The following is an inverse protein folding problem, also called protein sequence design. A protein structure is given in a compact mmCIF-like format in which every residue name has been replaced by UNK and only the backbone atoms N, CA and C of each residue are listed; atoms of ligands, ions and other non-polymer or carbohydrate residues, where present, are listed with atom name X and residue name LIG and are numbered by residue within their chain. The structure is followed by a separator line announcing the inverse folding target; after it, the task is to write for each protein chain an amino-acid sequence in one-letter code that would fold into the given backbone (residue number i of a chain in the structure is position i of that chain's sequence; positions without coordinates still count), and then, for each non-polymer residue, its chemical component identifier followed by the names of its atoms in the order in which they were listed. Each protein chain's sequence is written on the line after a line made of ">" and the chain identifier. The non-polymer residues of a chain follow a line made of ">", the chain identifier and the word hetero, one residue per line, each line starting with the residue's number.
data_IF_727951597468
#
_entry.id   IF_727951597468
#
_cell.length_a   1.000
_cell.length_b   1.000
_cell.length_c   1.000
_cell.angle_alpha   90.00
_cell.angle_beta   90.00
_cell.angle_gamma   90.00
#
_symmetry.space_group_name_H-M   'P 1'
#
loop_
_entity.id
_entity.type
_entity.pdbx_description
1 polymer ?
#
# COMPACT_ATOMS: atom_id res chain seq x y z
N UNK A 1 24.39 20.66 -19.78
CA UNK A 1 24.31 19.30 -19.15
C UNK A 1 22.22 19.96 -18.68
N UNK A 2 21.27 19.43 -19.59
CA UNK A 2 20.00 19.69 -19.18
C UNK A 2 19.84 18.88 -17.44
N UNK A 3 19.02 19.80 -17.06
CA UNK A 3 18.66 19.32 -15.25
C UNK A 3 17.68 18.18 -15.46
N UNK A 4 18.51 17.50 -14.75
CA UNK A 4 17.68 15.85 -14.54
C UNK A 4 16.02 15.98 -14.89
N UNK A 5 15.10 17.44 -14.23
CA UNK A 5 14.17 17.55 -14.19
C UNK A 5 13.20 18.08 -15.63
N UNK A 6 14.26 18.58 -16.92
CA UNK A 6 13.83 18.80 -17.81
C UNK A 6 13.49 17.86 -18.88
N UNK A 7 14.01 16.53 -19.02
CA UNK A 7 14.40 15.62 -19.57
C UNK A 7 13.12 14.72 -18.89
N UNK A 8 12.80 14.85 -17.68
CA UNK A 8 11.67 13.84 -17.21
C UNK A 8 10.30 14.35 -17.68
N UNK A 9 10.69 16.13 -17.99
CA UNK A 9 9.19 16.90 -18.24
C UNK A 9 9.34 16.81 -19.09
N UNK A 10 9.77 16.33 -20.33
CA UNK A 10 9.43 15.99 -21.86
C UNK A 10 9.03 14.80 -21.75
N UNK A 11 9.57 13.97 -20.99
CA UNK A 11 8.82 12.33 -21.56
C UNK A 11 7.62 12.08 -20.61
N UNK A 12 7.21 12.88 -19.92
CA UNK A 12 5.77 12.66 -19.07
C UNK A 12 4.89 13.64 -19.75
N UNK A 13 5.59 14.94 -21.08
CA UNK A 13 4.53 15.09 -21.25
C UNK A 13 3.47 14.75 -22.19
N UNK A 14 2.41 14.97 -22.33
CA UNK A 14 0.86 13.72 -22.97
C UNK A 14 1.01 12.22 -22.41
N UNK A 15 1.13 12.07 -21.32
CA UNK A 15 0.76 11.27 -20.51
C UNK A 15 -0.28 11.39 -19.31
N UNK A 16 -1.57 10.95 -19.47
CA UNK A 16 -2.45 10.60 -18.22
C UNK A 16 -2.31 9.40 -17.10
N UNK A 17 -1.64 10.14 -16.31
CA UNK A 17 -1.38 8.81 -15.17
C UNK A 17 -2.35 8.95 -14.59
N UNK A 18 -3.56 9.14 -14.70
CA UNK A 18 -4.78 9.12 -13.45
C UNK A 18 -5.50 8.04 -13.64
N UNK A 19 -5.25 6.76 -14.64
CA UNK A 19 -5.96 5.97 -14.66
C UNK A 19 -5.11 4.23 -14.67
N UNK A 20 -3.91 4.14 -14.16
CA UNK A 20 -3.37 3.67 -13.58
C UNK A 20 -3.04 2.46 -12.43
N UNK A 21 -4.11 1.48 -12.31
CA UNK A 21 -4.41 0.53 -11.33
C UNK A 21 -3.59 -0.87 -11.72
N UNK A 22 -2.65 -1.02 -10.22
CA UNK A 22 -2.58 -2.03 -10.19
C UNK A 22 -0.83 -2.57 -10.79
N UNK A 23 0.13 -2.83 -9.97
CA UNK A 23 1.11 -3.66 -10.82
C UNK A 23 1.67 -3.98 -11.87
N UNK A 24 0.51 -4.66 -12.42
CA UNK A 24 1.22 -5.43 -13.26
C UNK A 24 0.92 -3.97 -14.76
N UNK A 25 0.21 -2.90 -13.99
CA UNK A 25 0.14 -1.58 -15.25
C UNK A 25 0.84 -0.73 -15.24
N UNK A 26 1.50 -0.23 -14.50
CA UNK A 26 2.19 0.92 -13.87
C UNK A 26 3.39 0.86 -15.07
N UNK A 27 3.87 2.22 -15.62
CA UNK A 27 4.12 2.61 -16.46
C UNK A 27 5.87 3.34 -15.60
N UNK A 28 6.90 2.84 -16.26
CA UNK A 28 8.04 2.92 -16.40
C UNK A 28 9.28 3.43 -17.21
N UNK A 29 9.88 4.35 -16.92
CA UNK A 29 10.83 5.11 -18.19
C UNK A 29 11.81 4.17 -17.44
N UNK A 30 12.53 3.62 -19.17
CA UNK A 30 13.39 2.21 -18.96
C UNK A 30 14.66 3.85 -20.31
N UNK A 31 15.52 4.26 -19.24
CA UNK A 31 16.98 5.08 -20.48
C UNK A 31 17.88 4.04 -20.58
N UNK A 32 18.44 3.97 -22.00
CA UNK A 32 19.79 3.19 -22.29
C UNK A 32 20.91 4.41 -22.03
N UNK A 33 21.80 3.80 -20.70
CA UNK A 33 22.99 4.57 -20.49
C UNK A 33 24.41 5.38 -21.14
N UNK A 34 23.92 4.02 -22.17
CA UNK A 34 24.94 4.65 -23.53
C UNK A 34 24.18 5.21 -24.69
N UNK A 35 23.21 5.79 -24.63
CA UNK A 35 22.60 6.05 -25.93
C UNK A 35 21.76 7.18 -25.41
N UNK A 36 20.86 7.91 -26.10
CA UNK A 36 19.49 8.61 -26.18
C UNK A 36 18.61 7.80 -26.15
N UNK A 37 18.21 6.49 -26.85
CA UNK A 37 17.17 6.05 -25.86
C UNK A 37 16.58 5.78 -25.46
N UNK A 38 14.96 6.23 -24.94
CA UNK A 38 14.12 6.04 -24.23
C UNK A 38 13.00 5.40 -24.07
N UNK A 39 12.41 4.77 -23.33
CA UNK A 39 10.98 4.06 -23.29
C UNK A 39 10.25 4.41 -22.47
N UNK A 40 8.87 4.24 -22.68
CA UNK A 40 8.02 4.43 -21.42
C UNK A 40 7.07 3.20 -21.82
N UNK A 41 7.40 2.38 -20.77
CA UNK A 41 6.35 1.43 -21.20
C UNK A 41 6.05 0.89 -19.51
N UNK A 42 5.12 -0.63 -19.92
CA UNK A 42 4.79 -1.28 -19.16
C UNK A 42 6.18 -2.59 -18.69
N UNK A 43 6.46 -3.18 -17.33
CA UNK A 43 7.93 -4.18 -17.11
C UNK A 43 6.99 -5.08 -18.36
N UNK A 44 6.47 -5.60 -18.17
CA UNK A 44 6.00 -6.76 -19.90
C UNK A 44 5.84 -6.68 -20.64
N UNK A 45 5.96 -5.55 -20.85
CA UNK A 45 6.26 -5.06 -22.49
C UNK A 45 7.74 -4.89 -22.62
N UNK A 46 8.29 -3.81 -21.54
CA UNK A 46 9.79 -3.71 -21.97
C UNK A 46 10.44 -5.26 -21.67
N UNK A 47 10.24 -6.25 -21.09
CA UNK A 47 10.75 -7.19 -20.56
C UNK A 47 10.83 -7.95 -21.83
N UNK A 48 9.79 -8.35 -22.78
CA UNK A 48 9.31 -9.24 -23.92
C UNK A 48 10.12 -8.14 -25.42
N UNK A 49 10.07 -7.41 -24.80
CA UNK A 49 10.84 -6.25 -26.52
C UNK A 49 12.43 -6.27 -25.94
N UNK A 50 13.23 -6.20 -25.21
CA UNK A 50 14.25 -5.60 -24.91
C UNK A 50 15.12 -6.70 -24.48
N UNK A 51 14.83 -7.53 -23.42
CA UNK A 51 15.42 -8.39 -22.57
C UNK A 51 15.21 -10.06 -22.67
N UNK A 52 14.66 -10.19 -24.00
CA UNK A 52 14.94 -11.80 -24.52
C UNK A 52 16.07 -12.62 -23.98
N UNK A 53 15.60 -13.55 -23.07
CA UNK A 53 16.29 -14.49 -22.48
C UNK A 53 15.69 -14.87 -21.30
N UNK A 54 14.84 -15.85 -20.56
CA UNK A 54 14.85 -16.61 -19.49
C UNK A 54 15.55 -17.11 -18.49
N UNK A 55 16.06 -16.31 -18.23
CA UNK A 55 17.03 -15.55 -16.52
C UNK A 55 16.17 -14.69 -16.16
N UNK A 56 15.49 -14.53 -15.08
CA UNK A 56 14.97 -13.22 -14.25
C UNK A 56 15.69 -12.20 -13.98
N UNK A 57 16.24 -11.68 -14.16
CA UNK A 57 16.45 -10.17 -13.08
C UNK A 57 15.24 -9.95 -13.28
N UNK A 58 14.44 -9.91 -12.08
CA UNK A 58 13.59 -8.54 -12.04
C UNK A 58 13.95 -7.25 -11.76
N UNK A 59 12.82 -6.92 -12.34
CA UNK A 59 13.04 -5.47 -12.50
C UNK A 59 12.79 -4.60 -11.11
N UNK A 60 13.90 -3.74 -10.67
CA UNK A 60 13.98 -3.45 -9.33
C UNK A 60 12.59 -2.41 -8.98
N UNK A 61 12.35 -2.61 -7.68
CA UNK A 61 11.35 -2.62 -7.21
C UNK A 61 11.37 -0.84 -6.95
N UNK A 62 12.48 -0.63 -7.13
CA UNK A 62 12.94 1.01 -6.92
C UNK A 62 13.45 1.35 -8.19
N UNK A 63 14.07 2.54 -8.23
CA UNK A 63 14.72 3.19 -9.66
C UNK A 63 16.09 2.53 -9.27
N UNK A 64 16.58 2.02 -10.46
CA UNK A 64 17.65 1.31 -10.08
C UNK A 64 18.71 1.06 -11.98
N UNK A 65 19.60 0.21 -12.17
CA UNK A 65 20.23 0.14 -13.19
C UNK A 65 20.37 -1.80 -13.40
N UNK A 66 19.69 -1.93 -14.57
CA UNK A 66 19.66 -3.33 -15.18
C UNK A 66 20.20 -3.25 -16.66
N UNK A 67 21.01 -4.71 -16.70
CA UNK A 67 22.01 -5.03 -18.06
C UNK A 67 21.06 -5.96 -18.93
N UNK A 68 20.57 -5.70 -19.85
CA UNK A 68 20.07 -6.62 -21.03
C UNK A 68 20.88 -7.90 -21.24
N UNK A 69 20.75 -8.96 -21.11
CA UNK A 69 20.88 -10.14 -21.54
C UNK A 69 21.38 -10.04 -23.04
N UNK A 70 20.40 -9.36 -23.52
CA UNK A 70 20.73 -10.05 -25.60
C UNK A 70 22.00 -9.55 -25.44
N UNK A 71 22.15 -7.89 -25.24
CA UNK A 71 23.27 -6.81 -26.08
C UNK A 71 24.03 -6.26 -24.75
N UNK A 72 23.92 -6.82 -23.57
CA UNK A 72 25.06 -6.02 -22.49
C UNK A 72 24.58 -4.79 -22.43
N UNK A 73 23.57 -4.20 -22.97
CA UNK A 73 23.13 -2.80 -23.09
C UNK A 73 22.93 -2.56 -21.54
N UNK A 74 22.79 -1.33 -20.96
CA UNK A 74 22.53 -0.71 -19.21
C UNK A 74 21.47 0.17 -19.76
N UNK A 75 20.33 -0.33 -18.77
CA UNK A 75 19.11 0.32 -18.74
C UNK A 75 19.09 1.19 -17.49
N UNK A 76 19.17 2.51 -17.39
CA UNK A 76 18.44 2.66 -15.90
C UNK A 76 17.05 3.11 -16.04
N UNK A 77 16.37 2.29 -15.27
CA UNK A 77 14.54 2.42 -15.13
C UNK A 77 14.38 2.52 -13.97
N UNK A 78 13.12 3.73 -14.29
CA UNK A 78 12.58 4.12 -12.76
C UNK A 78 11.20 4.42 -12.95
N UNK A 79 10.30 3.82 -11.92
CA UNK A 79 8.76 4.00 -12.09
C UNK A 79 8.10 5.86 -12.05
N UNK A 80 7.52 5.80 -12.69
CA UNK A 80 6.86 6.99 -13.30
C UNK A 80 5.82 7.73 -12.01
N UNK A 81 5.31 6.74 -11.82
CA UNK A 81 4.62 7.14 -10.12
C UNK A 81 5.23 6.51 -8.97
N UNK A 82 5.34 7.52 -8.39
CA UNK A 82 6.14 7.03 -6.68
C UNK A 82 4.59 6.18 -5.84
N UNK A 83 5.02 5.28 -5.76
CA UNK A 83 3.91 4.28 -5.22
C UNK A 83 3.22 4.87 -3.54
N UNK A 84 2.39 5.96 -3.77
CA UNK A 84 1.48 6.38 -2.21
C UNK A 84 0.74 4.71 -1.55
N UNK A 85 1.09 4.73 -0.37
CA UNK A 85 0.09 3.54 -0.04
C UNK A 85 -1.21 4.34 0.29
N UNK A 86 -2.01 3.25 0.27
CA UNK A 86 -3.66 3.56 0.23
C UNK A 86 -3.93 2.78 1.08
N UNK A 87 -4.58 3.41 2.46
CA UNK A 87 -5.24 2.99 3.51
C UNK A 87 -6.26 3.34 3.85
N UNK A 88 -7.18 1.99 4.01
CA UNK A 88 -8.55 2.45 3.96
C UNK A 88 -8.71 1.56 5.44
N UNK A 89 -9.90 2.92 6.34
CA UNK A 89 -10.37 2.40 8.10
C UNK A 89 -11.38 2.82 7.74
N UNK A 90 -11.46 1.47 8.75
CA UNK A 90 -13.31 1.13 9.15
C UNK A 90 -13.43 1.18 10.40
N UNK A 91 -14.03 2.37 10.55
CA UNK A 91 -14.34 2.96 12.11
C UNK A 91 -13.66 3.95 12.52
N UNK A 92 -14.72 5.29 12.97
CA UNK A 92 -14.42 6.61 13.27
C UNK A 92 -14.30 6.84 15.01
N UNK A 93 -14.87 6.05 15.36
CA UNK A 93 -14.52 5.72 17.22
C UNK A 93 -13.03 6.02 17.62
N UNK A 94 -12.50 6.44 18.92
CA UNK A 94 -11.36 7.12 19.32
C UNK A 94 -10.27 6.72 18.81
N UNK A 95 -10.54 5.30 18.55
CA UNK A 95 -8.65 4.65 17.97
C UNK A 95 -8.66 5.12 16.43
N UNK A 96 -10.02 5.01 15.84
CA UNK A 96 -9.90 5.88 14.56
C UNK A 96 -9.49 6.81 14.32
N UNK A 97 -10.07 7.62 15.13
CA UNK A 97 -9.35 9.37 15.65
C UNK A 97 -8.27 8.98 15.12
N UNK A 98 -7.22 8.57 16.38
CA UNK A 98 -5.60 8.35 16.94
C UNK A 98 -5.19 7.86 15.27
N UNK A 99 -5.53 6.95 14.98
CA UNK A 99 -4.67 6.02 13.49
C UNK A 99 -4.91 7.36 12.54
N UNK A 100 -6.16 7.76 12.03
CA UNK A 100 -6.13 8.66 11.00
C UNK A 100 -5.04 9.76 11.31
N UNK A 101 -4.99 10.54 12.59
CA UNK A 101 -4.19 11.66 13.06
C UNK A 101 -2.55 11.21 12.99
N UNK A 102 -2.15 9.87 13.14
CA UNK A 102 -1.02 9.37 12.99
C UNK A 102 -0.47 9.49 11.77
N UNK A 103 -1.43 8.46 10.72
CA UNK A 103 -1.19 8.09 9.28
C UNK A 103 -1.40 9.29 8.61
N UNK A 104 -2.16 10.08 9.21
CA UNK A 104 -1.98 11.86 8.16
C UNK A 104 -0.52 12.48 8.10
N UNK A 105 0.27 11.97 9.01
CA UNK A 105 1.61 12.81 9.07
C UNK A 105 2.79 11.68 8.12
N UNK A 106 2.41 10.30 8.06
CA UNK A 106 2.81 9.53 6.71
C UNK A 106 2.51 10.05 5.61
N UNK A 107 3.37 10.12 3.95
CA UNK A 107 2.84 9.94 3.31
C UNK A 107 2.08 8.52 2.18
N UNK A 108 1.10 8.22 2.55
CA UNK A 108 -0.44 7.59 2.46
C UNK A 108 -1.51 8.75 2.13
N UNK A 109 -2.29 7.70 1.46
CA UNK A 109 -3.39 8.12 0.92
C UNK A 109 -4.38 7.19 1.74
N UNK A 110 -5.61 8.08 3.01
CA UNK A 110 -6.46 7.73 3.75
C UNK A 110 -8.00 7.46 3.50
N UNK A 111 -8.42 6.54 3.54
CA UNK A 111 -9.98 6.18 2.84
C UNK A 111 -10.70 6.09 4.16
N UNK A 112 -11.19 6.90 4.58
CA UNK A 112 -11.68 6.76 6.27
C UNK A 112 -12.99 6.68 6.03
N UNK A 113 -14.02 5.34 6.76
CA UNK A 113 -14.68 4.78 6.43
C UNK A 113 -16.19 4.45 7.82
N UNK A 114 -17.27 5.42 7.87
CA UNK A 114 -18.06 5.25 9.08
C UNK A 114 -19.40 5.76 8.52
N UNK A 115 -20.60 4.87 9.70
CA UNK A 115 -21.67 5.44 9.41
C UNK A 115 -22.17 6.96 10.33
N UNK A 116 -21.24 7.05 10.97
CA UNK A 116 -21.53 9.20 11.61
C UNK A 116 -20.56 9.90 11.21
N UNK A 117 -21.37 10.60 10.81
CA UNK A 117 -20.92 11.99 10.14
C UNK A 117 -20.40 12.72 11.02
N UNK A 118 -20.93 12.88 12.45
CA UNK A 118 -20.51 13.51 13.69
C UNK A 118 -19.02 13.38 13.69
N UNK A 119 -18.70 11.96 13.72
CA UNK A 119 -17.35 11.35 14.12
C UNK A 119 -16.25 11.22 12.85
N UNK A 120 -16.99 11.34 11.51
CA UNK A 120 -15.93 11.99 10.65
C UNK A 120 -15.58 13.01 10.33
N UNK A 121 -16.48 14.16 10.98
CA UNK A 121 -15.76 15.75 11.14
C UNK A 121 -15.25 16.35 12.06
N UNK A 122 -14.94 15.28 12.82
CA UNK A 122 -14.02 15.44 13.93
C UNK A 122 -12.59 15.97 13.84
N UNK A 123 -12.25 16.13 12.92
CA UNK A 123 -10.90 16.28 12.55
C UNK A 123 -10.57 16.83 10.91
N UNK A 124 -11.84 18.02 10.31
CA UNK A 124 -11.49 18.86 9.51
C UNK A 124 -10.49 19.47 8.61
N UNK A 125 -9.62 19.38 9.72
CA UNK A 125 -8.30 20.33 8.97
C UNK A 125 -7.13 19.08 8.25
N UNK A 126 -7.58 17.70 8.44
CA UNK A 126 -6.99 16.42 7.54
C UNK A 126 -7.67 16.50 6.16
N UNK A 127 -6.76 16.56 5.36
CA UNK A 127 -6.71 16.06 3.68
C UNK A 127 -6.85 14.79 3.32
N UNK A 128 -7.62 13.82 4.06
CA UNK A 128 -8.11 12.64 3.41
C UNK A 128 -9.95 12.45 3.07
N UNK A 129 -9.71 11.25 2.43
CA UNK A 129 -10.97 10.99 1.80
C UNK A 129 -12.40 10.54 2.89
N UNK A 130 -13.36 10.80 3.04
CA UNK A 130 -13.92 10.89 4.31
C UNK A 130 -15.38 9.99 3.38
N UNK A 131 -15.82 8.92 3.72
CA UNK A 131 -16.96 8.24 3.26
C UNK A 131 -17.87 7.92 4.35
N UNK A 132 -18.84 8.10 4.51
CA UNK A 132 -20.73 8.31 5.19
C UNK A 132 -20.74 7.05 4.60
N UNK A 133 -21.35 5.58 5.19
CA UNK A 133 -21.45 4.73 4.40
C UNK A 133 -22.63 4.03 5.66
N UNK A 134 -23.72 3.41 5.55
CA UNK A 134 -24.08 1.97 6.15
C UNK A 134 -23.48 0.39 5.86
N UNK A 135 -23.04 0.97 4.81
CA UNK A 135 -22.88 -0.27 4.34
C UNK A 135 -21.20 -0.65 3.59
N UNK A 136 -20.61 -0.47 4.82
CA UNK A 136 -18.57 -0.78 4.65
C UNK A 136 -18.30 -1.68 3.33
N UNK A 137 -19.53 -2.76 3.61
CA UNK A 137 -18.76 -4.16 2.51
C UNK A 137 -19.50 -3.38 0.94
N UNK A 138 -19.77 -2.47 0.59
CA UNK A 138 -20.15 -2.02 -0.89
C UNK A 138 -18.89 -1.27 -1.02
N UNK A 139 -17.88 -1.27 -0.09
CA UNK A 139 -16.84 0.16 -0.31
C UNK A 139 -15.69 -0.77 -0.34
N UNK A 140 -15.55 -1.80 -0.23
CA UNK A 140 -14.24 -2.60 -0.03
C UNK A 140 -14.38 -3.15 -1.64
N UNK A 141 -14.68 -3.30 -2.83
CA UNK A 141 -15.27 -3.21 -4.31
C UNK A 141 -14.32 -2.39 -4.93
N UNK A 142 -14.39 -1.41 -4.37
CA UNK A 142 -13.97 0.39 -4.71
C UNK A 142 -12.19 0.33 -4.26
N UNK A 143 -11.69 -0.17 -3.44
CA UNK A 143 -10.50 -0.27 -3.10
C UNK A 143 -9.91 -0.49 -3.84
N UNK A 144 -8.24 0.00 -4.10
CA UNK A 144 -7.31 -0.93 -4.72
C UNK A 144 -6.52 -1.29 -4.36
N UNK A 145 -6.79 -2.88 -5.29
CA UNK A 145 -5.61 -4.23 -5.16
C UNK A 145 -4.77 -4.54 -4.24
N UNK A 146 -3.92 -3.62 -3.67
CA UNK A 146 -2.77 -3.18 -3.04
C UNK A 146 -2.99 -2.43 -2.02
N UNK A 147 -4.33 -2.07 -1.59
CA UNK A 147 -4.53 -1.44 -0.06
C UNK A 147 -4.39 -2.19 1.05
N UNK A 148 -4.01 -1.30 2.11
CA UNK A 148 -4.21 -1.91 3.32
C UNK A 148 -5.33 -1.58 4.25
N UNK A 149 -6.04 -2.84 4.33
CA UNK A 149 -6.88 -2.36 5.31
C UNK A 149 -6.91 -2.55 6.85
N UNK A 150 -7.78 -1.53 7.70
CA UNK A 150 -7.91 -1.54 8.99
C UNK A 150 -9.09 -1.63 9.87
N UNK A 151 -9.47 -2.47 10.18
CA UNK A 151 -11.04 -2.88 10.88
C UNK A 151 -10.96 -2.64 12.20
N UNK A 152 -11.75 -1.62 12.66
CA UNK A 152 -12.02 -1.40 13.90
C UNK A 152 -13.50 -0.35 13.97
N UNK A 153 -14.50 -1.31 13.20
CA UNK A 153 -15.74 -0.54 14.05
C UNK A 153 -16.25 -0.86 15.22
N UNK A 154 -17.39 -0.26 15.56
CA UNK A 154 -17.71 -0.84 16.84
C UNK A 154 -18.43 -1.94 17.29
N UNK A 155 -18.72 -2.52 15.66
CA UNK A 155 -19.37 -3.86 16.01
C UNK A 155 -18.38 -4.91 15.41
N UNK A 156 -18.42 -6.30 15.92
CA UNK A 156 -17.63 -7.61 16.02
C UNK A 156 -18.16 -8.18 15.19
N UNK A 157 -19.66 -7.74 14.63
CA UNK A 157 -20.15 -8.49 13.85
C UNK A 157 -19.72 -7.86 12.11
N UNK A 158 -19.90 -6.40 12.05
CA UNK A 158 -19.30 -5.68 11.42
C UNK A 158 -17.77 -6.14 10.68
N UNK A 159 -17.27 -6.02 11.93
CA UNK A 159 -15.64 -6.17 11.63
C UNK A 159 -15.23 -7.95 10.84
N UNK A 160 -16.30 -8.71 11.48
CA UNK A 160 -16.28 -10.11 10.91
C UNK A 160 -16.40 -10.32 9.52
N UNK A 161 -17.51 -9.54 8.92
CA UNK A 161 -18.12 -9.94 7.98
C UNK A 161 -16.81 -8.69 6.65
N UNK A 162 -16.59 -7.59 7.48
CA UNK A 162 -15.62 -6.81 6.06
C UNK A 162 -13.98 -7.73 6.11
N UNK A 163 -13.87 -8.47 7.68
CA UNK A 163 -12.36 -9.28 7.58
C UNK A 163 -12.85 -10.53 6.69
N UNK A 164 -13.91 -11.11 6.38
CA UNK A 164 -14.34 -12.50 5.62
C UNK A 164 -14.84 -11.90 4.16
N UNK A 165 -14.94 -10.69 3.57
CA UNK A 165 -15.09 -10.14 2.22
C UNK A 165 -13.92 -9.93 1.64
N UNK A 166 -12.93 -9.02 2.97
CA UNK A 166 -11.49 -8.87 2.08
C UNK A 166 -10.64 -10.34 1.84
N UNK A 167 -10.75 -11.07 3.04
CA UNK A 167 -9.74 -12.55 2.80
C UNK A 167 -10.56 -13.45 1.49
N UNK A 168 -11.99 -13.19 1.20
CA UNK A 168 -12.56 -13.76 0.03
C UNK A 168 -11.87 -13.02 -1.55
N UNK A 169 -11.97 -12.07 -1.23
CA UNK A 169 -11.50 -11.29 -2.36
C UNK A 169 -10.17 -11.32 -2.76
N UNK A 170 -9.17 -11.58 -1.57
CA UNK A 170 -7.93 -12.02 -1.66
C UNK A 170 -6.68 -10.91 -2.26
N UNK A 171 -7.38 -9.76 -2.06
CA UNK A 171 -6.33 -8.36 -3.03
C UNK A 171 -6.20 -7.52 -1.95
N UNK A 172 -5.17 -7.47 -1.70
CA UNK A 172 -4.78 -6.54 -0.18
C UNK A 172 -3.16 -6.53 0.13
N UNK A 173 -2.66 -5.58 0.26
CA UNK A 173 -1.42 -5.67 0.49
C UNK A 173 -1.42 -5.70 2.46
N UNK A 174 -2.34 -5.29 2.86
CA UNK A 174 -2.41 -5.65 4.49
C UNK A 174 -4.10 -5.69 5.57
N UNK A 175 -4.12 -6.46 5.82
CA UNK A 175 -5.37 -6.89 6.36
C UNK A 175 -5.41 -6.63 8.53
N UNK A 176 -5.46 -5.81 8.87
CA UNK A 176 -5.00 -5.49 10.36
C UNK A 176 -6.88 -5.45 11.11
N UNK A 177 -6.94 -6.01 11.96
CA UNK A 177 -8.31 -6.12 12.97
C UNK A 177 -7.76 -6.02 14.48
N UNK A 178 -8.22 -4.40 14.74
CA UNK A 178 -8.33 -4.10 16.03
C UNK A 178 -8.94 -5.31 17.14
N UNK A 179 -8.16 -5.81 18.14
CA UNK A 179 -8.86 -6.54 19.22
C UNK A 179 -7.67 -7.50 20.27
N UNK A 180 -7.97 -8.38 20.55
CA UNK A 180 -7.11 -9.00 21.06
C UNK A 180 -6.69 -10.79 20.88
N UNK A 181 -5.71 -11.10 21.24
CA UNK A 181 -5.45 -12.79 20.68
C UNK A 181 -6.77 -13.48 21.23
N UNK A 182 -7.48 -13.11 21.78
CA UNK A 182 -9.05 -13.75 22.59
C UNK A 182 -9.78 -13.81 21.10
N UNK A 183 -9.87 -12.17 20.49
CA UNK A 183 -10.73 -11.98 19.30
C UNK A 183 -10.36 -12.49 18.06
N UNK A 184 -8.57 -12.83 18.18
CA UNK A 184 -7.91 -13.07 16.59
C UNK A 184 -8.34 -14.69 16.42
N UNK A 185 -8.26 -15.68 17.83
CA UNK A 185 -8.69 -16.81 17.67
C UNK A 185 -9.92 -17.10 17.55
N UNK A 186 -11.35 -16.23 17.70
CA UNK A 186 -12.52 -16.51 17.75
C UNK A 186 -12.43 -16.37 16.14
N UNK A 187 -12.07 -15.62 15.11
CA UNK A 187 -12.31 -14.88 14.17
C UNK A 187 -11.88 -16.01 13.17
N UNK A 188 -10.66 -16.36 13.42
CA UNK A 188 -9.60 -17.26 12.63
C UNK A 188 -11.03 -18.33 12.32
N UNK A 189 -10.92 -18.94 13.62
CA UNK A 189 -12.19 -20.47 13.99
C UNK A 189 -13.66 -20.05 13.10
N UNK A 190 -13.80 -18.91 12.79
CA UNK A 190 -15.04 -18.45 12.34
C UNK A 190 -14.85 -18.96 10.97
N UNK A 191 -13.97 -17.93 10.26
CA UNK A 191 -13.30 -17.96 8.86
C UNK A 191 -13.10 -18.95 8.59
N UNK A 192 -12.53 -20.51 8.74
CA UNK A 192 -11.65 -21.87 8.71
C UNK A 192 -13.56 -22.25 8.44
N UNK A 193 -14.71 -22.05 9.70
CA UNK A 193 -15.70 -22.63 8.87
C UNK A 193 -16.71 -22.05 7.91
N UNK A 194 -15.85 -20.78 7.35
CA UNK A 194 -16.47 -20.09 5.93
C UNK A 194 -15.91 -20.60 4.92
N UNK A 195 -14.85 -21.53 4.65
CA UNK A 195 -13.96 -21.77 3.85
C UNK A 195 -12.58 -21.16 3.63
N UNK A 196 -12.40 -20.31 4.31
CA UNK A 196 -11.34 -19.83 4.72
C UNK A 196 -9.64 -20.59 5.13
N UNK A 197 -8.84 -21.35 4.22
CA UNK A 197 -7.85 -21.51 4.59
C UNK A 197 -6.95 -20.95 5.86
N UNK A 198 -6.00 -21.86 6.22
CA UNK A 198 -4.66 -21.78 7.05
C UNK A 198 -4.15 -19.93 6.89
N UNK A 199 -3.50 -20.06 5.49
CA UNK A 199 -3.26 -19.46 4.76
C UNK A 199 -3.67 -18.19 4.90
N UNK A 200 -4.70 -18.00 4.20
CA UNK A 200 -5.43 -17.27 4.08
C UNK A 200 -5.73 -16.20 5.69
N UNK A 201 -6.31 -16.97 6.15
CA UNK A 201 -6.54 -16.30 7.60
C UNK A 201 -4.97 -15.84 8.33
N UNK A 202 -4.12 -16.55 8.29
CA UNK A 202 -2.62 -15.67 8.90
C UNK A 202 -2.50 -14.37 8.16
N UNK A 203 -2.82 -14.05 7.03
CA UNK A 203 -2.97 -13.22 6.52
C UNK A 203 -3.35 -11.82 7.61
N UNK A 204 -4.23 -11.87 8.07
CA UNK A 204 -5.14 -11.16 8.83
C UNK A 204 -4.51 -10.98 10.47
N UNK A 205 -3.37 -9.95 10.13
CA UNK A 205 -3.21 -8.75 11.80
C UNK A 205 -3.88 -8.95 12.72
N UNK A 206 -4.18 -9.36 13.93
CA UNK A 206 -4.90 -9.34 15.11
C UNK A 206 -3.97 -9.71 16.22
N UNK A 207 -4.36 -8.44 17.23
CA UNK A 207 -4.31 -7.55 17.27
C UNK A 207 -3.51 -6.75 16.39
N UNK A 208 -4.09 -5.55 15.52
CA UNK A 208 -2.92 -4.31 15.00
C UNK A 208 -2.04 -3.97 16.08
N UNK A 209 -0.63 -3.32 15.52
CA UNK A 209 0.63 -3.08 15.76
C UNK A 209 1.48 -4.03 16.24
N UNK A 210 2.56 -4.02 15.93
CA UNK A 210 4.14 -4.87 15.79
C UNK A 210 4.91 -4.47 17.27
N UNK A 211 4.65 -3.29 18.55
CA UNK A 211 5.48 -2.84 19.08
C UNK A 211 5.36 -3.64 20.58
N UNK A 212 4.78 -4.91 20.75
CA UNK A 212 4.73 -5.85 21.94
C UNK A 212 4.24 -4.74 22.66
N UNK A 213 2.98 -4.08 23.07
CA UNK A 213 2.85 -2.54 23.67
C UNK A 213 1.37 -3.42 23.74
N UNK A 214 1.14 -3.70 25.15
CA UNK A 214 0.10 -4.15 25.78
C UNK A 214 -0.94 -2.98 26.17
N UNK A 215 -1.05 -1.90 25.63
CA UNK A 215 -1.83 -0.61 25.56
C UNK A 215 -2.97 -0.31 25.21
N UNK A 216 -4.37 -0.45 25.86
CA UNK A 216 -5.20 -0.42 25.04
C UNK A 216 -5.30 1.13 24.69
N UNK A 217 -4.79 2.27 25.03
CA UNK A 217 -4.89 3.99 24.69
C UNK A 217 -4.78 3.92 23.40
N UNK A 218 -5.72 5.01 22.56
CA UNK A 218 -5.89 5.22 21.37
C UNK A 218 -4.53 5.44 20.52
N UNK A 219 -3.84 6.41 20.99
CA UNK A 219 -2.65 6.95 20.68
C UNK A 219 -0.86 6.09 20.86
N UNK A 220 -1.56 4.71 21.48
CA UNK A 220 -0.47 4.00 21.48
C UNK A 220 -0.54 2.57 20.34
N UNK A 221 -1.74 2.61 20.38
CA UNK A 221 -2.88 1.61 19.23
C UNK A 221 -2.07 2.43 17.89
N UNK A 222 -2.25 3.48 17.42
CA UNK A 222 -2.00 4.26 16.62
C UNK A 222 -0.60 4.38 16.03
N UNK A 223 0.32 4.68 17.19
CA UNK A 223 1.81 4.70 16.92
C UNK A 223 2.20 3.15 16.69
N UNK A 224 1.82 2.33 17.28
CA UNK A 224 1.80 0.75 17.10
C UNK A 224 1.65 0.64 15.51
N UNK A 225 0.61 0.59 15.47
CA UNK A 225 -0.18 0.28 13.56
C UNK A 225 0.61 1.39 12.85
N UNK A 226 1.05 2.55 12.88
CA UNK A 226 1.89 3.09 11.95
C UNK A 226 3.11 2.64 11.64
N UNK A 227 3.95 2.32 13.17
CA UNK A 227 5.03 1.93 12.74
C UNK A 227 5.05 0.49 12.18
N UNK A 228 4.05 -0.73 12.23
CA UNK A 228 3.97 -2.10 11.63
C UNK A 228 4.13 -1.68 9.77
N UNK A 229 3.03 -0.58 9.48
CA UNK A 229 2.92 -0.44 8.59
C UNK A 229 3.83 0.67 7.59
N UNK A 230 4.94 1.47 9.04
CA UNK A 230 6.00 2.05 7.60
C UNK A 230 6.87 0.57 7.97
N UNK A 231 6.95 -0.35 8.08
CA UNK A 231 8.37 -1.59 7.99
C UNK A 231 7.64 -2.20 7.01
N UNK A 232 5.98 -2.73 6.49
CA UNK A 232 5.60 -3.35 5.49
C UNK A 232 6.30 -2.52 4.35
N UNK A 233 5.75 -0.82 4.39
CA UNK A 233 6.22 -0.14 3.40
C UNK A 233 7.45 -0.22 2.71
N UNK A 234 8.41 -0.02 3.95
CA UNK A 234 9.76 -0.38 3.83
C UNK A 234 9.99 -1.58 2.97
N UNK A 235 9.80 -2.73 3.28
CA UNK A 235 9.60 -3.83 2.76
C UNK A 235 8.49 -4.19 1.38
N UNK A 236 8.33 -4.02 1.05
CA UNK A 236 7.37 -3.76 -0.27
C UNK A 236 7.93 -2.91 -1.21
N UNK A 237 8.69 -1.80 -0.57
CA UNK A 237 10.01 -0.86 -1.77
C UNK A 237 8.35 0.76 -1.84
N UNK A 238 7.37 0.31 -0.71
CA UNK A 238 6.43 1.96 -1.15
C UNK A 238 6.54 2.55 -0.75
N UNK A 239 7.56 2.93 0.06
CA UNK A 239 8.11 4.36 0.65
C UNK A 239 10.01 4.09 0.52
N UNK A 240 10.57 5.15 0.47
CA UNK A 240 11.62 4.86 -0.06
C UNK A 240 12.51 4.66 1.26
N UNK A 241 13.83 4.02 1.42
CA UNK A 241 14.92 3.79 2.54
C UNK A 241 15.67 5.21 2.31
N UNK A 242 15.40 6.21 2.85
CA UNK A 242 16.35 7.11 2.83
C UNK A 242 18.00 6.48 3.05
N UNK A 243 18.89 6.46 2.14
CA UNK A 243 20.09 5.81 2.10
C UNK A 243 21.02 7.02 3.05
N UNK A 244 21.31 6.65 4.32
CA UNK A 244 22.23 7.69 5.32
C UNK A 244 23.16 7.55 4.22
N UNK A 245 23.73 9.23 3.88
CA UNK A 245 24.64 9.77 3.21
C UNK A 245 25.80 9.44 4.16
N UNK A 246 26.82 7.80 4.65
CA UNK A 246 27.93 6.96 5.23
C UNK A 246 28.61 8.68 5.08
N UNK A 247 28.73 9.36 5.90
CA UNK A 247 29.65 10.61 6.62
C UNK A 247 30.97 10.16 6.29
N UNK A 248 31.94 9.80 5.52
CA UNK A 248 33.03 9.40 5.55
C UNK A 248 34.13 10.83 6.04
N UNK A 249 34.27 10.08 6.84
CA UNK A 249 35.47 11.17 7.83
C UNK A 249 36.95 10.95 7.20
#
# INVERSE_FOLDING_TARGET
>A
MSSKTEWFTELTAGHNFSELGGYKNEKWLFRQLDSTAAIVATPDVFQKRELVSGKQTGLPIKAGVITSARDNSRWFCMPLIERVPMVWIYGAGHVGQAVVRQLSLMACHITWLDHREDWLELQPELSINRVLTDSPLDEIAKSPANACHVVMTHSHAIDFDICHALLKLGHFEYLGLIGSESKRRTFTKRLRRRGHDDDLTDRMHCPIGNLQLESSVPSVVALSLAAELAVLWEQTGTIERQQTFGTTR
#
